data_IF_695003614911
#
_entry.id   IF_695003614911
#
_cell.length_a   1.000
_cell.length_b   1.000
_cell.length_c   1.000
_cell.angle_alpha   90.00
_cell.angle_beta   90.00
_cell.angle_gamma   90.00
#
_symmetry.space_group_name_H-M   'P 1'
#
loop_
_entity.id
_entity.type
_entity.pdbx_description
1 polymer ?
#
# COMPACT_ATOMS: atom_id res chain seq x y z
N UNK A 1 -31.04 -39.77 -24.11
CA UNK A 1 -30.47 -39.62 -24.85
C UNK A 1 -29.54 -37.76 -24.13
N UNK A 2 -29.74 -37.71 -22.93
CA UNK A 2 -29.56 -36.30 -22.41
C UNK A 2 -27.78 -36.59 -21.02
N UNK A 3 -27.90 -37.30 -20.93
CA UNK A 3 -26.67 -37.87 -19.36
C UNK A 3 -25.07 -37.61 -20.26
N UNK A 4 -25.17 -37.92 -21.69
CA UNK A 4 -23.89 -38.43 -22.05
C UNK A 4 -23.02 -36.92 -22.10
N UNK A 5 -24.20 -35.81 -22.80
CA UNK A 5 -23.51 -34.37 -22.73
C UNK A 5 -22.94 -33.29 -21.78
N UNK A 6 -23.50 -34.02 -20.66
CA UNK A 6 -22.96 -33.51 -19.22
C UNK A 6 -21.77 -33.52 -18.68
N UNK A 7 -21.47 -34.63 -18.74
CA UNK A 7 -19.99 -35.54 -18.67
C UNK A 7 -18.81 -34.80 -19.28
N UNK A 8 -19.36 -34.63 -20.36
CA UNK A 8 -18.64 -33.84 -21.87
C UNK A 8 -18.45 -32.79 -21.31
N UNK A 9 -19.38 -31.94 -21.09
CA UNK A 9 -19.18 -30.90 -20.78
C UNK A 9 -18.14 -30.46 -19.28
N UNK A 10 -18.68 -31.41 -18.24
CA UNK A 10 -18.03 -31.26 -16.99
C UNK A 10 -16.42 -31.67 -16.98
N UNK A 11 -16.35 -32.89 -17.99
CA UNK A 11 -14.58 -32.90 -18.46
C UNK A 11 -13.79 -31.49 -19.22
N UNK A 12 -14.30 -31.06 -20.30
CA UNK A 12 -13.91 -29.93 -20.70
C UNK A 12 -13.86 -28.52 -19.79
N UNK A 13 -14.35 -28.44 -19.09
CA UNK A 13 -14.21 -27.65 -17.92
C UNK A 13 -13.30 -27.69 -16.81
N UNK A 14 -13.02 -29.24 -16.38
CA UNK A 14 -11.49 -29.17 -15.41
C UNK A 14 -10.13 -29.07 -16.06
N UNK A 15 -10.05 -29.48 -17.12
CA UNK A 15 -8.79 -29.05 -18.75
C UNK A 15 -7.99 -27.55 -17.92
N UNK A 16 -9.26 -26.48 -17.53
CA UNK A 16 -8.52 -25.35 -17.79
C UNK A 16 -8.19 -24.56 -15.97
N UNK A 17 -7.97 -25.50 -15.72
CA UNK A 17 -7.48 -25.04 -14.32
C UNK A 17 -5.97 -24.97 -14.49
N UNK A 18 -5.91 -23.96 -14.17
CA UNK A 18 -4.04 -23.67 -14.17
C UNK A 18 -3.35 -24.22 -13.10
N UNK A 19 -2.71 -24.85 -13.80
CA UNK A 19 -1.53 -26.28 -13.43
C UNK A 19 -0.87 -25.25 -12.09
N UNK A 20 -1.27 -25.79 -10.86
CA UNK A 20 -0.55 -25.07 -9.87
C UNK A 20 0.85 -25.75 -9.49
N UNK A 21 1.97 -24.92 -10.09
CA UNK A 21 3.03 -25.77 -10.07
C UNK A 21 4.11 -24.97 -8.62
N UNK A 22 3.23 -24.16 -7.76
CA UNK A 22 4.16 -23.67 -6.88
C UNK A 22 3.87 -24.56 -5.48
N UNK A 23 4.50 -24.33 -4.55
CA UNK A 23 3.74 -24.95 -2.91
C UNK A 23 2.59 -23.89 -2.74
N UNK A 24 1.20 -24.77 -2.30
CA UNK A 24 0.10 -23.81 -2.23
C UNK A 24 0.18 -22.47 -1.53
N UNK A 25 1.58 -22.59 0.06
CA UNK A 25 1.98 -21.61 0.88
C UNK A 25 2.42 -20.47 -0.01
N UNK A 26 3.77 -20.56 -0.87
CA UNK A 26 4.30 -20.25 -1.72
C UNK A 26 3.60 -18.90 -2.53
N UNK A 27 2.76 -19.83 -3.34
CA UNK A 27 2.16 -18.84 -4.35
C UNK A 27 0.87 -17.71 -3.64
N UNK A 28 0.53 -18.21 -2.46
CA UNK A 28 -0.95 -17.66 -2.08
C UNK A 28 0.55 -16.15 -1.26
N UNK A 29 1.30 -16.86 -0.69
CA UNK A 29 2.06 -15.52 -0.21
C UNK A 29 2.73 -14.67 -1.67
N UNK A 30 2.57 -14.91 -2.41
CA UNK A 30 2.99 -14.10 -3.56
C UNK A 30 2.27 -13.19 -3.93
N UNK A 31 0.91 -13.57 -4.02
CA UNK A 31 -0.30 -12.83 -3.97
C UNK A 31 -0.86 -11.99 -3.07
N UNK A 32 -0.32 -12.51 -1.81
CA UNK A 32 -0.24 -11.68 -0.52
C UNK A 32 0.54 -10.31 -0.66
N UNK A 33 2.12 -10.47 -1.23
CA UNK A 33 3.24 -9.79 -1.56
C UNK A 33 2.51 -8.89 -2.27
N UNK A 34 2.22 -8.96 -3.46
CA UNK A 34 1.57 -8.18 -4.50
C UNK A 34 0.35 -7.38 -4.05
N UNK A 35 -0.35 -7.65 -3.77
CA UNK A 35 -1.73 -7.01 -2.60
C UNK A 35 -1.41 -6.47 -1.88
N UNK A 36 -0.27 -6.31 -0.76
CA UNK A 36 0.02 -5.84 0.28
C UNK A 36 0.06 -3.99 0.09
N UNK A 37 -0.71 -3.63 0.87
CA UNK A 37 -0.75 -2.14 0.51
C UNK A 37 -0.97 -1.95 2.67
N UNK A 38 0.14 -0.70 3.11
CA UNK A 38 -0.19 0.00 4.52
C UNK A 38 -1.76 -0.03 4.82
N UNK A 39 -2.45 -0.04 5.69
CA UNK A 39 -3.67 0.17 6.34
C UNK A 39 -3.23 1.98 6.99
N UNK A 40 -4.52 2.26 6.99
CA UNK A 40 -4.09 3.86 7.33
C UNK A 40 -4.28 4.32 8.71
N UNK A 41 -4.11 2.99 9.63
CA UNK A 41 -3.99 3.17 11.06
C UNK A 41 -2.66 2.09 11.38
N UNK A 42 -2.35 1.55 10.46
CA UNK A 42 -1.14 0.43 10.82
C UNK A 42 0.11 1.36 10.73
N UNK A 43 1.40 1.26 11.67
CA UNK A 43 2.50 1.67 11.91
C UNK A 43 3.31 1.24 10.40
N UNK A 44 4.22 2.34 9.69
CA UNK A 44 5.46 1.86 9.23
C UNK A 44 6.29 0.37 9.17
N UNK A 45 6.22 0.52 11.15
CA UNK A 45 7.43 -0.79 11.71
C UNK A 45 6.28 -2.32 11.17
N UNK A 46 5.18 -1.97 11.40
CA UNK A 46 4.21 -3.74 11.18
C UNK A 46 4.43 -3.92 9.70
N UNK A 47 3.67 -2.87 9.14
CA UNK A 47 3.76 -3.10 7.28
C UNK A 47 5.22 -3.64 7.06
N UNK A 48 6.50 -3.21 7.31
CA UNK A 48 8.06 -3.32 6.66
C UNK A 48 7.75 -4.86 7.71
N UNK A 49 7.57 -5.19 8.79
CA UNK A 49 7.72 -6.56 8.89
C UNK A 49 7.06 -7.69 8.22
N UNK A 50 5.78 -7.26 7.95
CA UNK A 50 4.54 -8.31 7.31
C UNK A 50 5.45 -8.56 5.56
N UNK A 51 6.09 -7.03 4.92
CA UNK A 51 6.41 -7.29 3.48
C UNK A 51 7.57 -8.29 4.21
N UNK A 52 8.75 -8.13 4.73
CA UNK A 52 9.98 -8.49 5.41
C UNK A 52 9.10 -10.38 4.95
N UNK A 53 8.71 -10.53 5.86
CA UNK A 53 8.27 -12.11 6.09
C UNK A 53 7.80 -12.45 4.86
N UNK A 54 6.75 -11.96 4.10
CA UNK A 54 6.28 -12.65 2.75
C UNK A 54 7.15 -12.35 2.03
N UNK A 55 8.52 -11.52 1.74
CA UNK A 55 9.55 -11.46 0.89
C UNK A 55 10.30 -12.75 1.16
N UNK A 56 10.25 -13.11 2.40
CA UNK A 56 11.40 -14.17 2.96
C UNK A 56 10.53 -15.94 2.59
N UNK A 57 9.26 -16.00 2.59
CA UNK A 57 8.25 -17.07 2.21
C UNK A 57 8.14 -17.15 0.44
N UNK A 58 8.27 -15.88 0.05
CA UNK A 58 8.30 -16.12 -1.52
C UNK A 58 9.43 -16.67 -1.80
N UNK A 59 10.60 -15.84 -1.62
CA UNK A 59 12.00 -16.36 -2.21
C UNK A 59 12.95 -15.59 -0.99
N UNK A 60 13.73 -16.75 -0.31
CA UNK A 60 14.52 -16.46 0.90
C UNK A 60 15.21 -15.60 0.55
N UNK A 61 16.19 -15.18 -1.03
CA UNK A 61 17.22 -14.76 -1.44
C UNK A 61 16.87 -13.38 -2.53
N UNK A 62 15.67 -12.99 -1.92
CA UNK A 62 14.67 -11.66 -3.02
C UNK A 62 15.78 -10.84 -2.54
N UNK A 63 16.64 -10.31 -3.68
CA UNK A 63 17.00 -8.92 -3.68
C UNK A 63 16.91 -7.41 -2.36
N UNK A 64 17.30 -6.86 -2.40
CA UNK A 64 17.09 -5.54 -1.97
C UNK A 64 16.37 -4.58 -2.34
N UNK A 65 16.69 -4.64 -3.75
CA UNK A 65 16.08 -3.41 -4.74
C UNK A 65 14.68 -4.03 -4.93
N UNK A 66 14.39 -5.22 -4.93
CA UNK A 66 12.99 -6.02 -5.22
C UNK A 66 12.29 -6.39 -3.79
N UNK A 67 12.64 -5.87 -2.90
CA UNK A 67 12.01 -5.92 -1.61
C UNK A 67 11.62 -4.47 -1.14
N UNK A 68 12.48 -3.66 -1.92
CA UNK A 68 12.23 -1.62 -1.56
C UNK A 68 10.84 -1.87 -2.66
N UNK A 69 11.04 -2.14 -3.78
CA UNK A 69 9.98 -2.03 -4.68
C UNK A 69 8.60 -2.59 -4.18
N UNK A 70 8.57 -3.78 -3.36
CA UNK A 70 7.67 -4.16 -2.66
C UNK A 70 6.91 -3.10 -1.65
N UNK A 71 7.93 -2.51 -1.03
CA UNK A 71 7.82 -1.32 0.19
C UNK A 71 6.94 -0.89 -0.60
N UNK A 72 7.46 -0.17 -1.74
CA UNK A 72 6.81 1.13 -2.51
C UNK A 72 5.77 1.25 -2.62
N UNK A 73 5.69 -0.16 -3.46
CA UNK A 73 3.99 -0.32 -3.92
C UNK A 73 3.21 -0.16 -2.93
N UNK A 74 3.34 -0.97 -1.56
CA UNK A 74 2.40 -0.44 -0.78
C UNK A 74 2.23 0.88 0.16
N UNK A 75 3.29 1.47 0.38
CA UNK A 75 3.49 2.50 0.96
C UNK A 75 2.16 3.42 0.62
N UNK A 76 2.07 4.03 2.00
CA UNK A 76 0.91 5.33 2.33
C UNK A 76 1.32 5.98 1.47
N UNK A 77 0.28 6.73 0.19
CA UNK A 77 0.62 8.39 -0.39
C UNK A 77 1.16 9.32 0.79
N UNK A 78 0.93 9.65 1.43
CA UNK A 78 1.46 10.65 2.23
C UNK A 78 3.11 9.88 2.72
N UNK A 79 3.61 9.26 2.98
CA UNK A 79 4.95 8.85 3.49
C UNK A 79 5.88 8.64 2.26
N UNK A 80 5.34 8.18 1.25
CA UNK A 80 5.38 7.78 -0.02
C UNK A 80 7.03 9.29 -0.88
N UNK A 81 5.95 10.52 -0.85
CA UNK A 81 6.53 11.08 -1.31
C UNK A 81 8.22 11.72 -0.42
N UNK A 82 8.02 11.39 0.43
CA UNK A 82 9.20 11.68 1.49
C UNK A 82 10.53 10.67 1.76
N UNK A 83 9.96 9.22 1.92
CA UNK A 83 11.09 8.47 1.77
C UNK A 83 11.15 8.54 0.27
N UNK A 84 10.84 8.62 -0.89
CA UNK A 84 11.52 8.74 -2.12
C UNK A 84 12.48 9.72 -2.30
N UNK A 85 12.66 10.81 -1.49
CA UNK A 85 13.20 11.78 -1.20
C UNK A 85 14.71 11.69 -1.03
N UNK A 86 15.00 9.93 0.07
CA UNK A 86 15.85 10.09 0.67
C UNK A 86 16.60 9.10 0.02
N UNK A 87 15.79 8.60 -0.92
CA UNK A 87 16.60 7.21 -1.94
C UNK A 87 17.30 6.19 -1.32
N UNK A 88 16.51 5.32 -0.35
CA UNK A 88 16.85 4.32 0.28
C UNK A 88 17.41 3.27 -0.41
N UNK A 89 18.50 2.44 0.14
CA UNK A 89 19.13 1.19 -1.08
C UNK A 89 19.12 0.46 -0.35
N UNK A 90 18.92 0.19 0.90
CA UNK A 90 18.23 -0.80 1.52
C UNK A 90 17.00 -0.84 2.45
N UNK A 91 16.37 -2.09 2.56
CA UNK A 91 15.12 -2.15 3.28
C UNK A 91 14.88 -1.65 4.91
N UNK A 92 16.15 -1.72 5.17
CA UNK A 92 16.74 -0.93 6.85
C UNK A 92 16.59 0.75 6.47
N UNK A 93 17.13 1.27 5.52
CA UNK A 93 16.81 2.30 5.57
C UNK A 93 15.60 2.75 5.33
N UNK A 94 15.07 2.20 4.09
CA UNK A 94 13.95 2.63 4.01
C UNK A 94 12.34 2.55 5.15
N UNK A 95 12.92 1.42 6.10
CA UNK A 95 12.03 1.57 7.44
C UNK A 95 12.14 2.74 7.90
N UNK A 96 13.62 3.20 8.07
CA UNK A 96 13.95 3.87 9.15
C UNK A 96 14.08 5.68 9.07
N UNK A 97 13.77 5.51 7.68
CA UNK A 97 13.46 7.03 7.22
C UNK A 97 11.93 7.23 6.99
N UNK A 98 11.03 6.40 6.84
CA UNK A 98 9.56 6.11 6.83
C UNK A 98 9.34 6.41 8.28
N UNK A 99 9.46 5.46 9.37
CA UNK A 99 9.39 5.63 10.60
C UNK A 99 9.61 7.20 10.93
N UNK A 100 10.78 7.63 10.44
CA UNK A 100 10.71 9.22 10.97
C UNK A 100 10.10 10.30 10.47
N UNK A 101 9.64 10.08 9.25
CA UNK A 101 8.36 10.60 8.55
C UNK A 101 7.44 10.66 9.22
N UNK A 102 7.36 9.62 9.72
CA UNK A 102 6.02 9.35 10.18
C UNK A 102 5.66 10.12 11.69
N UNK A 103 6.62 9.99 12.33
CA UNK A 103 6.98 10.65 13.36
C UNK A 103 6.86 12.23 13.51
N UNK A 104 7.62 12.83 12.02
CA UNK A 104 6.94 14.00 12.20
C UNK A 104 5.94 14.27 11.68
N UNK A 105 5.15 13.92 11.18
CA UNK A 105 3.28 14.13 10.69
C UNK A 105 2.82 13.61 11.78
N UNK A 106 3.23 13.28 12.76
CA UNK A 106 2.18 12.96 14.45
C UNK A 106 2.84 14.00 14.72
N UNK A 107 4.11 14.76 15.20
CA UNK A 107 4.33 15.72 15.56
C UNK A 107 3.34 16.76 15.36
N UNK A 108 3.47 16.90 13.98
CA UNK A 108 2.92 18.33 13.22
C UNK A 108 1.25 17.95 13.70
N UNK A 109 0.81 17.21 13.60
CA UNK A 109 -0.50 17.14 13.83
C UNK A 109 -1.05 17.66 15.25
N UNK A 110 -0.03 16.94 16.31
CA UNK A 110 -0.29 17.58 17.73
C UNK A 110 0.40 18.86 17.84
N UNK A 111 0.75 19.30 16.76
CA UNK A 111 1.59 20.78 17.22
C UNK A 111 0.69 21.75 16.51
N UNK A 112 -0.24 21.98 15.89
CA UNK A 112 -1.30 22.41 15.41
C UNK A 112 -2.65 22.53 16.11
N UNK A 113 -3.03 23.44 17.01
CA UNK A 113 -4.07 23.66 17.64
C UNK A 113 -5.24 23.35 16.65
N UNK A 114 -6.09 22.47 17.01
CA UNK A 114 -7.41 22.59 16.24
C UNK A 114 -7.90 24.05 16.73
N UNK A 115 -7.51 25.14 15.52
CA UNK A 115 -8.70 25.82 15.68
C UNK A 115 -9.68 25.77 15.60
N UNK A 116 -10.98 25.61 16.46
CA UNK A 116 -12.05 25.15 16.23
C UNK A 116 -12.59 25.70 15.14
N UNK A 117 -13.68 25.28 14.47
CA UNK A 117 -13.75 25.69 12.94
C UNK A 117 -15.27 26.46 13.02
N UNK A 118 -15.32 27.47 14.07
CA UNK A 118 -16.28 28.31 14.60
C UNK A 118 -15.38 29.91 13.89
N UNK A 119 -14.12 29.98 13.35
CA UNK A 119 -13.79 31.11 12.87
C UNK A 119 -13.90 31.02 11.17
N UNK A 120 -13.59 30.40 10.45
CA UNK A 120 -14.14 30.39 9.09
C UNK A 120 -15.11 30.67 8.42
N UNK A 121 -15.71 31.31 9.67
CA UNK A 121 -17.26 32.04 9.16
C UNK A 121 -17.07 33.11 9.04
N UNK A 122 -15.78 33.80 9.51
CA UNK A 122 -15.75 35.37 9.04
C UNK A 122 -14.69 35.48 8.15
N UNK A 123 -14.26 35.23 7.28
CA UNK A 123 -13.38 35.99 6.71
C UNK A 123 -13.76 35.45 4.84
N UNK A 124 -15.10 34.82 4.94
CA UNK A 124 -15.30 34.00 3.56
C UNK A 124 -16.40 35.40 2.87
N UNK A 125 -17.16 36.32 3.82
CA UNK A 125 -18.15 37.78 3.54
C UNK A 125 -17.57 38.42 2.71
N UNK A 126 -15.84 38.81 2.73
CA UNK A 126 -15.42 40.35 2.43
C UNK A 126 -14.48 40.29 1.40
N UNK A 127 -14.43 39.36 0.45
CA UNK A 127 -13.59 39.44 -0.63
C UNK A 127 -14.32 38.63 -2.10
N UNK A 128 -15.69 38.85 -2.37
CA UNK A 128 -16.20 38.88 -3.52
C UNK A 128 -16.80 40.18 -3.71
N UNK A 129 -15.67 41.11 -4.57
CA UNK A 129 -16.14 42.44 -4.90
C UNK A 129 -15.28 42.63 -6.00
N UNK A 130 -14.61 42.15 -6.69
CA UNK A 130 -14.18 42.50 -8.32
C UNK A 130 -14.29 41.83 -9.39
N UNK A 131 -15.71 41.07 -9.55
CA UNK A 131 -15.82 40.59 -10.85
C UNK A 131 -17.38 41.33 -11.16
N UNK A 132 -17.48 42.18 -11.22
CA UNK A 132 -19.14 42.64 -12.27
C UNK A 132 -18.40 43.51 -13.36
N UNK A 133 -18.36 43.20 -14.34
CA UNK A 133 -18.22 44.14 -15.42
C UNK A 133 -20.09 44.65 -15.80
N UNK A 134 -20.31 45.11 -16.18
CA UNK A 134 -21.22 45.99 -17.18
C UNK A 134 -20.45 47.59 -17.75
#
# INVERSE_FOLDING_TARGET
MAEKTVATLLSKTFEQIPKYSGKPDQDLASNRLRTRQQRYDEAVIEYYTDVNKLCKLVDPNMTDASKIDHLYHGLKPSLMKDVLRGAPSTPADFVEQARREENLDHLVTTSIPQTNDNDTQAINYSNNSWYRST
#
